data_IF_941235826814
#
_entry.id   IF_941235826814
#
_cell.length_a   1.000
_cell.length_b   1.000
_cell.length_c   1.000
_cell.angle_alpha   90.00
_cell.angle_beta   90.00
_cell.angle_gamma   90.00
#
_symmetry.space_group_name_H-M   'P 1'
#
loop_
_entity.id
_entity.type
_entity.pdbx_description
1 polymer ?
#
# COMPACT_ATOMS: atom_id res chain seq x y z
N UNK A 1 27.81 23.80 -8.84
CA UNK A 1 27.08 22.68 -9.22
C UNK A 1 26.92 21.81 -7.61
N UNK A 2 26.44 21.64 -6.89
CA UNK A 2 26.22 20.55 -6.62
C UNK A 2 25.08 20.32 -5.41
N UNK A 3 24.82 19.32 -5.83
CA UNK A 3 23.72 18.04 -5.21
C UNK A 3 22.50 18.77 -4.28
N UNK A 4 21.13 18.80 -4.25
CA UNK A 4 20.27 18.69 -3.38
C UNK A 4 19.77 17.14 -3.60
N UNK A 5 20.38 16.12 -3.71
CA UNK A 5 19.40 14.68 -3.32
C UNK A 5 19.49 14.47 -1.87
N UNK A 6 18.65 14.80 -1.09
CA UNK A 6 18.44 14.75 0.21
C UNK A 6 17.06 14.70 0.39
N UNK A 7 16.38 13.60 -0.14
CA UNK A 7 14.57 13.02 0.34
C UNK A 7 15.31 12.03 1.15
N UNK A 8 15.55 12.66 2.61
CA UNK A 8 14.82 11.98 3.96
C UNK A 8 14.10 11.39 4.12
N UNK A 9 14.57 9.99 3.93
CA UNK A 9 13.30 9.16 4.97
C UNK A 9 14.02 7.32 4.92
N UNK A 10 15.24 7.56 5.78
CA UNK A 10 15.35 6.32 6.94
C UNK A 10 14.14 5.53 7.79
N UNK A 11 13.35 6.73 7.89
CA UNK A 11 12.24 6.41 9.48
C UNK A 11 11.22 5.38 9.06
N UNK A 12 10.80 5.98 7.42
CA UNK A 12 9.22 5.26 6.83
C UNK A 12 10.18 3.99 6.24
N UNK A 13 11.29 3.62 6.09
CA UNK A 13 11.57 2.17 5.32
C UNK A 13 11.62 1.48 6.99
N UNK A 14 11.84 1.81 7.93
CA UNK A 14 11.78 1.12 9.35
C UNK A 14 10.39 0.59 9.10
N UNK A 15 9.72 1.53 10.06
CA UNK A 15 7.91 1.14 9.70
C UNK A 15 7.63 0.17 9.22
N UNK A 16 7.65 0.76 8.13
CA UNK A 16 7.59 -0.25 6.93
C UNK A 16 8.05 -1.72 6.90
N UNK A 17 9.08 -2.53 7.38
CA UNK A 17 9.39 -3.62 7.66
C UNK A 17 9.09 -4.06 8.77
N UNK A 18 8.57 -3.30 10.06
CA UNK A 18 7.90 -3.63 11.15
C UNK A 18 7.04 -4.11 10.67
N UNK A 19 6.20 -3.01 9.83
CA UNK A 19 4.92 -3.75 9.53
C UNK A 19 4.48 -4.51 9.18
N UNK A 20 5.67 -4.88 8.26
CA UNK A 20 5.63 -6.21 7.01
C UNK A 20 5.49 -7.40 7.98
N UNK A 21 6.82 -7.27 8.60
CA UNK A 21 6.62 -8.37 9.73
C UNK A 21 5.76 -8.58 10.96
N UNK A 22 4.82 -7.66 11.32
CA UNK A 22 3.74 -8.14 12.41
C UNK A 22 2.93 -8.61 10.96
N UNK A 23 2.43 -8.05 9.90
CA UNK A 23 1.80 -8.22 8.76
C UNK A 23 1.87 -10.01 8.71
N UNK A 24 3.34 -9.97 8.36
CA UNK A 24 3.20 -11.99 7.94
C UNK A 24 3.78 -12.46 9.45
N UNK A 25 3.52 -12.33 10.18
CA UNK A 25 3.28 -13.10 11.82
C UNK A 25 1.81 -13.45 11.54
N UNK A 26 0.98 -12.07 11.43
CA UNK A 26 -0.63 -12.39 11.61
C UNK A 26 -1.07 -12.92 10.40
N UNK A 27 -0.83 -12.92 9.45
CA UNK A 27 -1.02 -13.86 8.13
C UNK A 27 -0.67 -15.19 8.59
N UNK A 28 0.46 -15.81 8.72
CA UNK A 28 0.97 -16.74 9.27
C UNK A 28 0.31 -17.47 10.49
N UNK A 29 -0.36 -16.72 11.68
CA UNK A 29 -0.82 -17.05 12.63
C UNK A 29 -2.81 -17.91 12.08
N UNK A 30 -2.93 -16.73 11.09
CA UNK A 30 -4.12 -17.47 10.91
C UNK A 30 -4.06 -18.18 9.68
N UNK A 31 -3.01 -18.77 9.38
CA UNK A 31 -2.84 -20.00 8.38
C UNK A 31 -2.85 -19.47 6.63
N UNK A 32 -2.85 -18.15 6.49
CA UNK A 32 -2.99 -17.97 4.75
C UNK A 32 -1.64 -17.24 4.82
N UNK A 33 -0.71 -17.72 4.58
CA UNK A 33 0.71 -17.19 4.46
C UNK A 33 1.09 -16.11 3.75
N UNK A 34 1.46 -14.57 4.02
CA UNK A 34 1.83 -13.94 3.19
C UNK A 34 2.88 -13.88 2.62
N UNK A 35 3.44 -14.34 1.69
CA UNK A 35 5.07 -14.82 1.07
C UNK A 35 5.39 -13.64 0.50
N UNK A 36 4.39 -13.03 -0.38
CA UNK A 36 5.26 -11.72 -1.44
C UNK A 36 4.29 -10.70 -1.52
N UNK A 37 4.71 -9.24 -1.69
CA UNK A 37 4.62 -7.89 -1.61
C UNK A 37 3.89 -8.38 -2.99
N UNK A 38 2.92 -7.56 -3.30
CA UNK A 38 1.94 -7.51 -4.48
C UNK A 38 2.38 -6.76 -5.19
N UNK A 39 2.58 -6.43 -6.36
CA UNK A 39 3.18 -5.69 -7.25
C UNK A 39 2.25 -5.09 -8.28
N UNK A 40 1.97 -4.02 -8.11
CA UNK A 40 0.92 -2.88 -9.01
C UNK A 40 1.60 -2.18 -10.48
N UNK A 41 1.12 -2.26 -11.19
CA UNK A 41 2.07 -1.65 -12.28
C UNK A 41 3.67 -1.58 -12.35
N UNK A 42 4.35 -2.76 -12.11
CA UNK A 42 5.76 -3.35 -11.76
C UNK A 42 6.48 -2.68 -10.96
N UNK A 43 5.43 -2.12 -9.86
CA UNK A 43 6.30 -1.74 -8.74
C UNK A 43 5.73 -2.61 -7.45
N UNK A 44 6.25 -2.66 -6.31
CA UNK A 44 5.69 -3.72 -5.30
C UNK A 44 5.10 -2.54 -4.47
N UNK A 45 3.73 -3.23 -4.49
CA UNK A 45 2.80 -2.15 -3.50
C UNK A 45 3.36 -1.52 -1.95
N UNK A 46 3.32 -0.71 -1.42
CA UNK A 46 3.75 -0.20 -0.12
C UNK A 46 2.61 -0.60 0.47
N UNK A 47 2.36 -1.56 1.42
CA UNK A 47 0.95 -2.07 2.01
C UNK A 47 1.41 -1.11 3.04
N UNK A 48 1.91 -0.51 4.24
CA UNK A 48 2.57 0.03 5.15
C UNK A 48 1.42 1.64 4.78
N UNK A 49 2.16 2.02 3.66
CA UNK A 49 1.43 3.49 2.64
C UNK A 49 -0.28 3.18 2.34
N UNK A 50 -0.45 2.04 1.88
CA UNK A 50 -1.47 1.59 1.69
C UNK A 50 -2.54 1.32 3.26
N UNK A 51 -2.44 0.68 3.89
CA UNK A 51 -2.74 0.71 4.97
C UNK A 51 -3.21 1.88 5.67
N UNK A 52 -2.13 2.85 5.74
CA UNK A 52 -2.36 4.09 6.20
C UNK A 52 -3.15 4.69 5.70
N UNK A 53 -3.54 4.49 4.47
CA UNK A 53 -4.20 5.53 3.78
C UNK A 53 -5.52 5.20 3.56
N UNK A 54 -5.72 4.16 3.59
CA UNK A 54 -7.28 3.13 4.00
C UNK A 54 -7.85 3.49 5.32
N UNK A 55 -6.45 3.75 6.11
CA UNK A 55 -7.37 3.53 7.57
C UNK A 55 -7.38 5.25 7.95
N UNK A 56 -6.57 6.42 7.45
CA UNK A 56 -7.03 7.57 7.14
C UNK A 56 -8.01 8.14 6.94
N UNK A 57 -8.85 7.74 5.59
CA UNK A 57 -10.16 7.58 4.77
C UNK A 57 -11.36 7.38 6.05
N UNK A 58 -10.29 6.39 6.90
CA UNK A 58 -11.87 6.02 7.95
C UNK A 58 -12.39 4.63 7.67
N UNK A 59 -11.09 3.79 6.99
CA UNK A 59 -11.40 2.44 6.78
C UNK A 59 -11.72 1.38 5.65
N UNK A 60 -11.33 0.55 5.10
CA UNK A 60 -12.17 -0.06 4.07
C UNK A 60 -13.18 0.47 3.53
N UNK A 61 -14.26 0.20 4.55
CA UNK A 61 -15.46 -0.05 4.45
C UNK A 61 -16.15 1.45 3.57
N UNK A 62 -15.39 2.46 4.35
CA UNK A 62 -16.03 3.95 4.09
C UNK A 62 -15.06 4.19 2.53
N UNK A 63 -13.77 4.16 2.37
CA UNK A 63 -13.54 4.40 1.16
C UNK A 63 -13.91 3.76 0.22
N UNK A 64 -14.66 2.15 0.12
CA UNK A 64 -14.92 1.36 -0.81
C UNK A 64 -16.95 2.26 -1.00
N UNK A 65 -17.51 2.49 -0.29
CA UNK A 65 -18.35 2.92 -0.04
C UNK A 65 -18.79 4.50 -0.78
N UNK A 66 -17.55 5.67 -0.51
CA UNK A 66 -17.39 6.49 -1.24
C UNK A 66 -16.35 6.37 -2.39
N UNK A 67 -16.27 5.24 -3.21
CA UNK A 67 -15.40 4.96 -4.03
C UNK A 67 -14.26 5.41 -4.18
N UNK A 68 -13.17 6.03 -3.01
CA UNK A 68 -12.12 6.90 -2.78
C UNK A 68 -10.72 5.86 -3.07
N UNK A 69 -11.05 4.79 -3.93
CA UNK A 69 -9.98 3.79 -4.75
C UNK A 69 -9.19 4.73 -5.61
N UNK A 70 -10.10 5.24 -6.09
CA UNK A 70 -8.89 6.14 -7.42
C UNK A 70 -8.21 7.36 -6.61
N UNK A 71 -8.76 7.87 -5.50
CA UNK A 71 -7.62 8.95 -5.04
C UNK A 71 -6.20 8.16 -4.01
N UNK A 72 -6.89 7.08 -3.93
CA UNK A 72 -5.43 6.06 -3.35
C UNK A 72 -4.44 5.84 -4.00
N UNK A 73 -5.11 5.50 -5.39
CA UNK A 73 -4.47 5.26 -6.78
C UNK A 73 -3.80 6.51 -7.13
N UNK A 74 -4.07 7.44 -7.17
CA UNK A 74 -3.51 8.68 -7.29
C UNK A 74 -2.15 9.06 -6.31
N UNK A 75 -2.57 8.64 -5.36
CA UNK A 75 -1.43 9.01 -4.06
C UNK A 75 -0.50 8.11 -4.48
N UNK A 76 -0.31 6.89 -4.81
CA UNK A 76 0.36 5.81 -5.22
C UNK A 76 1.51 6.05 -6.33
N UNK A 77 0.92 7.13 -6.94
CA UNK A 77 1.56 7.95 -8.77
C UNK A 77 1.00 6.85 -9.45
N UNK A 78 0.23 5.64 -9.57
CA UNK A 78 0.25 4.51 -10.76
C UNK A 78 0.03 5.43 -12.19
N UNK A 79 0.73 4.98 -13.03
CA UNK A 79 0.17 5.46 -14.78
C UNK A 79 -1.28 5.43 -14.43
N UNK A 80 -1.49 6.44 -15.53
CA UNK A 80 -2.95 6.81 -15.97
C UNK A 80 -3.66 6.32 -16.58
N UNK A 81 -2.82 4.90 -17.29
CA UNK A 81 -3.22 3.99 -18.07
C UNK A 81 -3.70 2.41 -16.91
N UNK A 82 -3.27 2.50 -15.91
CA UNK A 82 -4.22 1.57 -15.11
C UNK A 82 -5.37 1.95 -14.48
N UNK A 83 -6.63 1.61 -15.60
CA UNK A 83 -7.85 1.50 -15.50
C UNK A 83 -8.18 0.36 -14.33
N UNK A 84 -7.60 -0.27 -14.19
CA UNK A 84 -7.65 -1.38 -12.95
C UNK A 84 -6.66 -1.28 -11.58
N UNK A 85 -5.98 -0.42 -11.30
CA UNK A 85 -5.10 0.36 -10.34
C UNK A 85 -6.48 0.05 -9.22
N UNK A 86 -6.92 0.67 -8.99
CA UNK A 86 -8.21 0.65 -7.89
C UNK A 86 -8.63 -0.31 -7.42
N UNK A 87 -9.16 -1.57 -8.95
CA UNK A 87 -9.77 -2.48 -7.97
C UNK A 87 -8.80 -3.33 -7.84
N UNK A 88 -7.35 -3.55 -8.10
CA UNK A 88 -6.35 -4.50 -7.79
C UNK A 88 -6.10 -4.21 -6.36
N UNK A 89 -5.95 -2.70 -6.13
CA UNK A 89 -5.57 -2.36 -4.37
C UNK A 89 -6.77 -2.68 -3.52
N UNK A 90 -8.35 -2.97 -3.99
CA UNK A 90 -9.16 -3.41 -3.07
C UNK A 90 -9.31 -4.81 -2.67
N UNK A 91 -8.47 -5.38 -4.01
CA UNK A 91 -8.63 -6.85 -4.24
C UNK A 91 -6.86 -7.43 -3.34
N UNK A 92 -5.88 -7.03 -3.27
CA UNK A 92 -4.80 -6.68 -2.63
C UNK A 92 -4.84 -6.16 -1.18
N UNK A 93 -5.87 -5.20 -0.72
CA UNK A 93 -6.01 -5.07 0.68
C UNK A 93 -6.62 -6.38 1.32
N UNK A 94 -7.27 -6.70 0.40
CA UNK A 94 -8.42 -8.30 1.27
C UNK A 94 -7.92 -9.22 1.43
N UNK A 95 -6.79 -9.82 0.66
CA UNK A 95 -6.13 -10.77 0.53
C UNK A 95 -4.79 -10.95 1.74
#
# INVERSE_FOLDING_TARGET
>A
MANSAGKNQPDHRRKGLAFLDELRQFHHSRGSPFKKIPVVSGKELDLHALYTRVTTLGGFGKVSEKNQWGEIVEAFNFPRSCSNAAFALKQYYLR
#
